data_IF_126751308213
#
_entry.id   IF_126751308213
#
_cell.length_a   1.000
_cell.length_b   1.000
_cell.length_c   1.000
_cell.angle_alpha   90.00
_cell.angle_beta   90.00
_cell.angle_gamma   90.00
#
_symmetry.space_group_name_H-M   'P 1'
#
loop_
_entity.id
_entity.type
_entity.pdbx_description
1 polymer ?
#
# COMPACT_ATOMS: atom_id res chain seq x y z
N UNK A 1 28.00 -27.18 6.54
CA UNK A 1 26.97 -26.61 6.15
C UNK A 1 25.93 -27.36 7.10
N UNK A 2 25.25 -26.26 7.52
CA UNK A 2 24.62 -26.30 8.74
C UNK A 2 23.11 -25.93 7.67
N UNK A 3 22.17 -26.33 7.47
CA UNK A 3 20.88 -25.96 6.79
C UNK A 3 20.61 -25.20 8.07
N UNK A 4 20.09 -24.11 7.67
CA UNK A 4 19.31 -23.99 8.31
C UNK A 4 18.08 -23.84 8.00
N UNK A 5 17.17 -24.38 8.87
CA UNK A 5 15.73 -24.85 8.13
C UNK A 5 15.19 -23.08 8.45
N UNK A 6 14.94 -22.65 6.82
CA UNK A 6 13.84 -21.40 7.02
C UNK A 6 12.63 -22.17 7.83
N UNK A 7 12.63 -20.97 8.89
CA UNK A 7 11.34 -20.96 9.75
C UNK A 7 10.87 -19.84 8.66
N UNK A 8 9.58 -20.37 8.09
CA UNK A 8 8.14 -20.02 7.26
C UNK A 8 7.50 -19.57 8.47
N UNK A 9 7.00 -18.67 9.39
CA UNK A 9 6.08 -18.36 10.06
C UNK A 9 4.55 -18.24 9.92
N UNK A 10 4.10 -19.50 10.51
CA UNK A 10 2.76 -19.74 9.64
C UNK A 10 1.68 -18.25 9.82
N UNK A 11 0.63 -17.95 8.87
CA UNK A 11 -0.20 -16.80 8.90
C UNK A 11 -1.11 -17.27 9.73
N UNK A 12 -1.62 -16.49 10.13
CA UNK A 12 -3.13 -16.59 10.72
C UNK A 12 -4.25 -15.41 10.67
N UNK A 13 -5.19 -16.27 10.53
CA UNK A 13 -6.38 -15.21 10.29
C UNK A 13 -7.22 -14.82 11.51
N UNK A 14 -6.43 -13.18 11.30
CA UNK A 14 -7.27 -11.95 12.31
C UNK A 14 -8.90 -11.50 12.22
N UNK A 15 -8.74 -11.50 10.78
CA UNK A 15 -10.33 -11.10 9.92
C UNK A 15 -10.79 -11.73 8.39
N UNK A 16 -11.90 -12.20 8.46
CA UNK A 16 -12.45 -12.65 6.98
C UNK A 16 -13.81 -11.98 7.06
N UNK A 17 -13.95 -12.30 5.39
CA UNK A 17 -15.30 -11.75 4.95
C UNK A 17 -15.47 -10.45 4.57
N UNK A 18 -13.47 -9.65 4.28
CA UNK A 18 -13.48 -8.44 3.55
C UNK A 18 -14.02 -8.87 1.81
N UNK A 19 -14.28 -8.12 1.53
CA UNK A 19 -14.94 -8.02 -0.36
C UNK A 19 -13.70 -7.95 -1.03
N UNK A 20 -13.04 -6.71 -0.89
CA UNK A 20 -11.69 -6.61 -1.34
C UNK A 20 -10.69 -5.79 -0.78
N UNK A 21 -9.96 -6.16 -0.14
CA UNK A 21 -9.32 -5.05 0.95
C UNK A 21 -7.53 -5.07 -0.03
N UNK A 22 -7.63 -3.69 0.38
CA UNK A 22 -6.55 -2.88 -0.27
C UNK A 22 -6.10 -1.74 0.94
N UNK A 23 -4.93 -1.25 0.33
CA UNK A 23 -3.86 0.23 1.39
C UNK A 23 -3.90 0.04 2.65
N UNK A 24 -3.68 -1.12 3.30
CA UNK A 24 -3.73 -1.30 4.41
C UNK A 24 -2.78 -0.18 5.40
N UNK A 25 -2.72 0.66 6.19
CA UNK A 25 -2.39 1.46 7.30
C UNK A 25 -2.56 1.27 8.41
N UNK A 26 -1.09 1.14 9.50
CA UNK A 26 -1.55 1.04 10.92
C UNK A 26 -1.39 2.85 11.49
N UNK A 27 -2.66 2.85 12.02
CA UNK A 27 -2.52 4.79 12.66
C UNK A 27 -3.74 4.25 13.93
N UNK A 28 -3.26 5.20 14.69
CA UNK A 28 -4.34 5.09 16.53
C UNK A 28 -4.02 3.66 16.70
N UNK A 29 -3.25 2.56 16.81
CA UNK A 29 -3.23 1.51 17.15
C UNK A 29 -4.49 0.44 16.16
N UNK A 30 -4.73 0.88 15.23
CA UNK A 30 -5.62 0.02 14.88
C UNK A 30 -4.96 -0.42 13.04
N UNK A 31 -4.95 -1.60 12.57
CA UNK A 31 -5.08 -1.37 11.05
C UNK A 31 -5.99 -0.62 10.17
N UNK A 32 -6.14 -0.03 10.02
CA UNK A 32 -6.83 0.67 8.73
C UNK A 32 -6.72 0.31 7.08
N UNK A 33 -7.91 0.00 6.44
CA UNK A 33 -7.58 -0.85 5.22
C UNK A 33 -8.87 -0.44 4.44
N UNK A 34 -8.97 0.16 3.15
CA UNK A 34 -9.95 0.11 1.88
C UNK A 34 -10.60 -1.12 1.60
N UNK A 35 -11.79 -1.32 2.03
CA UNK A 35 -12.60 -2.58 1.45
C UNK A 35 -13.29 -2.04 0.46
N UNK A 36 -12.43 -2.31 -1.04
CA UNK A 36 -12.81 -1.67 -2.39
C UNK A 36 -14.36 -2.61 -2.79
N UNK A 37 -14.73 -3.86 -2.48
CA UNK A 37 -15.52 -4.31 -2.86
C UNK A 37 -16.85 -4.33 -2.28
N UNK A 38 -17.06 -3.61 -0.82
CA UNK A 38 -17.62 -2.81 -0.10
C UNK A 38 -17.94 -1.61 -0.20
N UNK A 39 -17.22 -0.50 -0.69
CA UNK A 39 -16.99 0.52 -0.35
C UNK A 39 -16.69 1.10 0.55
N UNK A 40 -15.83 0.72 1.37
CA UNK A 40 -15.81 1.09 2.89
C UNK A 40 -14.44 0.95 3.31
N UNK A 41 -13.95 2.26 3.89
CA UNK A 41 -12.93 2.19 4.98
C UNK A 41 -13.13 1.49 6.38
N UNK A 42 -12.50 0.20 7.07
CA UNK A 42 -12.53 -0.23 7.97
C UNK A 42 -11.01 -0.12 8.42
N UNK A 43 -11.42 0.12 10.32
CA UNK A 43 -10.52 0.15 11.01
C UNK A 43 -10.52 -1.24 11.85
N UNK A 44 -9.41 -2.01 12.48
CA UNK A 44 -9.24 -3.48 12.76
C UNK A 44 -8.47 -3.22 14.04
N UNK A 45 -8.72 -3.46 15.10
CA UNK A 45 -8.21 -3.77 16.17
C UNK A 45 -7.15 -5.06 16.35
N UNK A 46 -6.36 -5.36 17.41
CA UNK A 46 -5.02 -6.58 17.54
C UNK A 46 -6.14 -7.44 18.03
N UNK A 47 -7.24 -7.53 18.48
CA UNK A 47 -8.23 -8.56 19.04
C UNK A 47 -9.66 -9.41 17.50
N UNK A 48 -9.08 -8.53 16.11
CA UNK A 48 -9.72 -8.71 15.25
C UNK A 48 -11.00 -7.71 15.13
N UNK A 49 -11.47 -7.22 15.89
CA UNK A 49 -12.80 -6.29 15.87
C UNK A 49 -12.79 -5.29 15.07
N UNK A 50 -13.19 -5.60 13.70
CA UNK A 50 -13.91 -4.32 12.77
C UNK A 50 -14.87 -3.08 13.27
N UNK A 51 -14.52 -1.86 12.50
CA UNK A 51 -15.46 -0.99 12.33
C UNK A 51 -15.40 -0.21 11.08
N UNK A 52 -16.55 0.15 10.89
CA UNK A 52 -16.94 0.57 9.68
C UNK A 52 -16.79 2.32 9.85
N UNK A 53 -15.40 2.62 9.48
CA UNK A 53 -15.22 4.13 9.52
C UNK A 53 -15.84 5.03 8.77
N UNK A 54 -15.76 4.73 7.61
CA UNK A 54 -16.67 5.62 6.47
C UNK A 54 -17.12 4.12 5.42
N UNK A 55 -18.32 4.58 5.14
CA UNK A 55 -18.80 4.31 3.81
C UNK A 55 -18.46 5.21 2.54
N UNK A 56 -17.92 4.77 1.48
CA UNK A 56 -17.37 5.92 0.76
C UNK A 56 -18.46 6.00 -0.62
N UNK A 57 -18.54 7.16 -1.40
CA UNK A 57 -19.64 6.98 -2.66
C UNK A 57 -18.50 6.31 -3.76
N UNK A 58 -17.33 6.23 -3.63
CA UNK A 58 -16.26 5.99 -4.43
C UNK A 58 -16.29 4.74 -5.01
N UNK A 59 -16.05 4.43 -6.45
CA UNK A 59 -16.06 3.46 -7.00
C UNK A 59 -14.07 3.33 -6.83
N UNK A 60 -13.77 1.59 -7.15
CA UNK A 60 -12.26 0.94 -6.76
C UNK A 60 -11.57 1.91 -8.09
N UNK A 61 -10.47 2.05 -7.92
CA UNK A 61 -9.69 1.88 -6.90
C UNK A 61 -9.70 3.16 -5.91
N UNK A 62 -9.12 2.73 -4.69
CA UNK A 62 -9.58 3.71 -3.89
C UNK A 62 -8.56 3.59 -2.50
N UNK A 63 -7.53 4.51 -2.46
CA UNK A 63 -6.71 4.04 -1.25
C UNK A 63 -6.72 5.06 0.00
N UNK A 64 -5.52 5.24 0.87
CA UNK A 64 -5.93 5.98 2.13
C UNK A 64 -4.51 6.24 2.30
N UNK A 65 -4.04 8.00 2.92
CA UNK A 65 -2.94 7.59 4.12
C UNK A 65 -3.30 8.76 5.06
N UNK A 66 -2.51 9.23 6.18
CA UNK A 66 -2.70 10.36 6.80
C UNK A 66 -2.13 11.39 6.42
N UNK A 67 -2.31 12.60 6.74
CA UNK A 67 -1.85 13.62 6.89
C UNK A 67 -1.40 13.92 8.27
N UNK A 68 0.49 14.70 8.07
CA UNK A 68 0.76 14.93 9.46
C UNK A 68 -0.25 15.75 10.76
N UNK A 69 -1.25 16.29 10.14
CA UNK A 69 -2.27 17.15 11.22
C UNK A 69 -3.63 15.79 11.59
N UNK A 70 -3.27 14.69 11.46
CA UNK A 70 -3.81 13.77 11.65
C UNK A 70 -4.89 13.15 10.71
N UNK A 71 -5.35 14.00 9.92
CA UNK A 71 -6.41 14.44 8.34
C UNK A 71 -6.46 12.81 7.46
N UNK A 72 -7.71 12.01 7.56
CA UNK A 72 -7.43 10.99 6.18
C UNK A 72 -7.55 11.83 4.88
N UNK A 73 -6.34 11.43 3.95
CA UNK A 73 -6.75 11.68 2.33
C UNK A 73 -7.24 10.17 2.09
N UNK A 74 -8.08 10.75 0.86
CA UNK A 74 -8.46 8.96 0.49
C UNK A 74 -8.09 9.85 -1.65
N UNK A 75 -7.42 9.00 -2.06
CA UNK A 75 -7.79 8.40 -3.47
C UNK A 75 -8.74 8.11 -4.05
N UNK A 76 -9.25 8.55 -4.61
CA UNK A 76 -10.69 9.17 -5.51
C UNK A 76 -10.67 8.39 -6.88
N UNK A 77 -9.66 7.39 -7.21
CA UNK A 77 -9.17 7.06 -8.44
C UNK A 77 -9.88 7.44 -10.09
N UNK A 78 -11.20 6.94 -9.51
CA UNK A 78 -11.66 7.23 -10.82
C UNK A 78 -11.90 8.78 -11.23
N UNK A 79 -12.55 9.33 -9.97
CA UNK A 79 -12.94 11.03 -9.53
C UNK A 79 -11.88 11.66 -10.36
N UNK A 80 -10.59 11.18 -10.28
CA UNK A 80 -9.06 11.97 -10.53
C UNK A 80 -9.23 13.42 -9.07
N UNK A 81 -9.42 12.36 -7.75
CA UNK A 81 -9.15 13.31 -7.09
C UNK A 81 -8.31 13.19 -5.74
N UNK A 82 -7.63 13.65 -4.84
CA UNK A 82 -7.72 13.26 -3.50
C UNK A 82 -8.69 14.10 -3.20
N UNK A 83 -9.33 13.26 -1.82
CA UNK A 83 -10.53 13.59 -0.68
C UNK A 83 -10.10 13.23 -0.26
N UNK A 84 -10.55 14.37 1.03
CA UNK A 84 -9.90 14.11 2.52
C UNK A 84 -11.20 14.34 3.31
N UNK A 85 -10.94 13.38 4.25
CA UNK A 85 -12.38 13.46 5.08
C UNK A 85 -11.81 14.18 6.56
N UNK A 86 -13.50 15.38 6.68
CA UNK A 86 -12.95 15.78 7.97
C UNK A 86 -13.58 15.56 9.21
N UNK A 87 -13.47 16.15 10.22
CA UNK A 87 -13.65 15.72 11.49
C UNK A 87 -15.50 15.76 11.49
N UNK A 88 -15.97 16.17 10.85
CA UNK A 88 -17.56 16.59 10.82
C UNK A 88 -17.89 15.81 9.62
N UNK A 89 -16.91 15.04 9.58
CA UNK A 89 -17.50 13.67 8.76
C UNK A 89 -17.81 13.94 7.36
N UNK A 90 -17.65 15.15 6.75
CA UNK A 90 -17.44 15.69 5.26
C UNK A 90 -16.32 15.05 4.53
N UNK A 91 -16.57 14.91 3.18
CA UNK A 91 -15.71 15.01 2.31
C UNK A 91 -15.52 15.86 1.57
N UNK A 92 -13.89 16.40 1.20
CA UNK A 92 -13.88 18.05 0.98
C UNK A 92 -12.94 17.50 -0.28
N UNK A 93 -12.49 18.26 -1.43
CA UNK A 93 -11.51 17.45 -2.22
C UNK A 93 -10.14 18.37 -1.63
N UNK A 94 -9.40 17.50 -1.56
CA UNK A 94 -7.75 18.20 -1.34
C UNK A 94 -6.83 19.02 -2.50
N UNK A 95 -7.26 17.60 -3.51
CA UNK A 95 -6.84 18.23 -4.82
C UNK A 95 -7.54 17.65 -6.01
N UNK A 96 -7.24 18.34 -7.05
CA UNK A 96 -7.54 17.97 -8.37
C UNK A 96 -6.69 17.08 -9.44
N UNK A 97 -6.89 16.03 -9.48
CA UNK A 97 -5.85 15.41 -10.45
C UNK A 97 -5.91 15.41 -12.20
N UNK A 98 -7.44 15.76 -12.15
CA UNK A 98 -7.49 15.88 -14.05
C UNK A 98 -6.04 16.29 -14.97
N UNK A 99 -5.71 17.58 -14.59
CA UNK A 99 -4.90 18.64 -15.31
C UNK A 99 -3.16 17.39 -15.43
N UNK A 100 -2.91 16.12 -14.25
CA UNK A 100 -2.00 15.73 -14.83
C UNK A 100 -2.12 14.17 -15.28
N UNK A 101 -3.75 14.02 -15.19
CA UNK A 101 -4.13 12.56 -16.13
C UNK A 101 -5.58 12.39 -16.19
N UNK A 102 -5.97 11.58 -17.00
CA UNK A 102 -7.72 11.83 -17.11
C UNK A 102 -6.92 9.77 -16.78
N UNK A 103 -6.35 9.14 -16.46
CA UNK A 103 -6.32 8.15 -16.35
C UNK A 103 -6.76 7.34 -14.90
N UNK A 104 -7.32 6.52 -14.16
CA UNK A 104 -7.86 6.34 -12.72
C UNK A 104 -6.51 6.09 -12.00
N UNK A 105 -6.63 6.60 -11.00
CA UNK A 105 -5.23 6.49 -9.72
C UNK A 105 -5.58 5.88 -8.86
N UNK A 106 -4.38 5.47 -8.43
CA UNK A 106 -4.37 4.25 -7.75
C UNK A 106 -4.01 4.29 -6.36
N UNK A 107 -2.45 4.43 -6.15
CA UNK A 107 -2.09 4.09 -4.90
C UNK A 107 -1.57 5.57 -4.22
N UNK A 108 -1.22 5.91 -2.70
CA UNK A 108 -0.67 6.88 -2.36
C UNK A 108 0.00 6.80 -1.07
N UNK A 109 0.91 7.40 -1.01
CA UNK A 109 2.38 7.94 0.53
C UNK A 109 2.07 8.96 0.63
N UNK A 110 1.87 9.52 2.08
CA UNK A 110 2.51 10.51 2.37
C UNK A 110 3.50 11.10 3.54
N UNK A 111 4.30 12.00 2.47
CA UNK A 111 5.64 12.30 3.59
C UNK A 111 5.60 12.87 4.81
N UNK A 112 6.72 13.20 5.70
CA UNK A 112 6.42 13.72 7.11
C UNK A 112 6.46 15.00 6.64
N UNK A 113 6.70 15.48 5.57
CA UNK A 113 6.25 17.16 5.12
C UNK A 113 4.76 17.51 4.87
N UNK A 114 4.35 16.06 4.54
CA UNK A 114 2.47 16.34 3.95
C UNK A 114 2.44 16.34 2.90
N UNK A 115 3.65 16.01 1.65
CA UNK A 115 3.93 16.11 0.90
C UNK A 115 2.86 14.73 0.02
N UNK A 116 1.97 14.53 -0.86
CA UNK A 116 1.09 12.92 -1.25
C UNK A 116 1.42 12.85 -2.87
N UNK A 117 2.31 11.36 -2.44
CA UNK A 117 2.75 10.98 -4.40
C UNK A 117 1.60 9.64 -4.16
N UNK A 118 0.93 9.97 -5.04
CA UNK A 118 -0.08 9.22 -6.15
C UNK A 118 0.34 8.48 -7.16
N UNK A 119 0.32 7.72 -7.34
CA UNK A 119 0.43 6.80 -8.44
C UNK A 119 -1.03 6.53 -9.19
N UNK A 120 -0.38 5.57 -10.56
CA UNK A 120 -1.49 5.34 -11.27
C UNK A 120 -1.62 5.88 -12.86
N UNK A 121 -2.78 5.90 -13.44
CA UNK A 121 -2.88 6.04 -14.79
C UNK A 121 -1.82 5.40 -15.58
N UNK A 122 -1.52 6.20 -16.59
CA UNK A 122 -0.24 5.25 -17.74
C UNK A 122 1.01 5.28 -17.24
N UNK A 123 0.97 4.96 -16.10
CA UNK A 123 2.04 4.48 -15.38
C UNK A 123 2.96 5.81 -14.47
N UNK A 124 2.20 6.79 -14.38
CA UNK A 124 2.96 8.10 -13.70
C UNK A 124 2.78 8.04 -11.71
N UNK A 125 3.61 8.92 -11.66
CA UNK A 125 3.62 10.00 -9.92
C UNK A 125 3.48 11.36 -10.19
N UNK A 126 1.98 11.17 -9.49
CA UNK A 126 1.47 12.87 -8.97
C UNK A 126 2.25 13.37 -7.88
N UNK A 127 3.00 14.46 -7.84
CA UNK A 127 3.00 14.87 -6.34
C UNK A 127 1.71 15.90 -6.11
N UNK A 128 1.20 16.03 -4.70
CA UNK A 128 0.54 17.01 -4.09
C UNK A 128 1.20 17.49 -3.03
N UNK A 129 1.59 18.59 -3.25
CA UNK A 129 2.53 19.70 -2.00
C UNK A 129 1.40 19.79 -0.94
N UNK A 130 2.27 19.57 0.54
CA UNK A 130 1.39 20.79 1.14
C UNK A 130 0.65 21.73 0.86
N UNK A 131 0.91 22.61 0.12
CA UNK A 131 0.30 24.04 -0.12
C UNK A 131 -0.97 23.33 -1.23
N UNK A 132 -1.03 21.94 -1.76
CA UNK A 132 -1.90 21.47 -2.61
C UNK A 132 -1.37 22.02 -4.09
N UNK A 133 -0.46 22.09 -4.47
CA UNK A 133 0.17 22.57 -5.90
C UNK A 133 0.05 20.61 -6.48
N UNK A 134 -0.06 21.03 -7.89
CA UNK A 134 -0.14 19.38 -8.17
C UNK A 134 0.80 19.39 -9.32
N UNK A 135 1.06 18.40 -9.79
CA UNK A 135 2.42 18.33 -10.45
C UNK A 135 3.60 16.61 -10.75
N UNK A 136 3.38 16.25 -12.11
CA UNK A 136 3.92 14.98 -12.46
C UNK A 136 4.96 14.82 -11.92
N UNK A 137 5.50 14.19 -11.16
CA UNK A 137 7.12 13.59 -10.71
C UNK A 137 8.03 12.55 -10.91
N UNK A 138 7.11 11.42 -11.64
CA UNK A 138 8.24 10.43 -12.85
C UNK A 138 6.56 9.77 -13.48
N UNK A 139 7.02 9.15 -14.28
CA UNK A 139 6.79 8.85 -15.60
C UNK A 139 6.99 7.02 -16.12
N UNK A 140 6.48 6.41 -16.66
CA UNK A 140 7.49 4.98 -17.65
C UNK A 140 7.40 4.10 -16.57
N UNK A 141 6.41 4.16 -15.68
CA UNK A 141 6.48 2.99 -14.24
C UNK A 141 5.69 1.98 -14.58
N UNK A 142 5.80 0.61 -14.84
CA UNK A 142 5.32 -0.67 -15.95
C UNK A 142 4.30 -1.25 -14.46
N UNK A 143 3.22 -0.42 -14.46
CA UNK A 143 2.09 -0.73 -13.77
C UNK A 143 2.46 -0.31 -12.20
N UNK A 144 1.97 0.67 -11.90
CA UNK A 144 2.52 1.35 -10.70
C UNK A 144 1.73 0.93 -9.67
N UNK A 145 2.28 0.38 -8.41
CA UNK A 145 1.40 -0.19 -7.24
C UNK A 145 1.58 0.25 -6.09
N UNK A 146 2.07 -0.40 -4.71
CA UNK A 146 2.33 -0.29 -3.46
C UNK A 146 3.72 0.94 -3.79
N UNK A 147 3.72 1.75 -2.72
CA UNK A 147 4.61 2.84 -2.62
C UNK A 147 5.34 2.54 -0.91
N UNK A 148 6.23 2.98 -1.02
CA UNK A 148 7.18 3.33 0.77
C UNK A 148 8.18 4.56 0.48
N UNK A 149 8.10 5.05 1.83
CA UNK A 149 9.37 6.16 2.01
C UNK A 149 9.96 5.79 3.08
N UNK A 150 11.02 5.78 2.84
CA UNK A 150 12.60 5.79 3.95
C UNK A 150 11.99 6.82 5.17
N UNK A 151 11.93 6.25 6.64
CA UNK A 151 12.25 7.15 7.73
C UNK A 151 12.89 8.29 7.52
N UNK A 152 13.45 8.45 6.98
CA UNK A 152 14.36 9.84 6.73
C UNK A 152 13.95 11.06 5.60
N UNK A 153 12.67 10.25 4.93
CA UNK A 153 11.96 10.86 3.82
C UNK A 153 12.60 11.46 2.69
N UNK A 154 14.02 10.20 2.65
CA UNK A 154 14.96 10.64 1.14
C UNK A 154 14.89 10.06 -0.06
N UNK A 155 13.86 8.65 0.01
CA UNK A 155 14.11 7.99 -0.94
C UNK A 155 12.32 7.57 -0.66
N UNK A 156 11.61 7.34 -1.79
CA UNK A 156 10.14 6.82 -2.59
C UNK A 156 10.76 5.54 -3.24
N UNK A 157 10.11 4.48 -2.69
CA UNK A 157 10.24 3.07 -3.31
C UNK A 157 9.24 2.61 -4.07
N UNK A 158 8.71 2.57 -5.00
CA UNK A 158 7.57 2.04 -5.82
C UNK A 158 7.45 0.42 -6.46
N UNK A 159 6.39 -0.30 -6.03
CA UNK A 159 6.30 -1.57 -6.49
C UNK A 159 5.48 -1.65 -8.06
N UNK A 160 6.51 -1.97 -9.00
CA UNK A 160 6.33 -2.00 -11.04
C UNK A 160 5.93 -3.26 -10.75
N UNK A 161 4.74 -3.80 -10.89
CA UNK A 161 4.05 -5.26 -11.06
C UNK A 161 3.93 -5.69 -12.06
N UNK A 162 3.81 -4.84 -13.07
CA UNK A 162 4.61 -5.43 -14.64
C UNK A 162 5.83 -5.71 -15.05
N UNK A 163 6.53 -4.86 -13.96
CA UNK A 163 8.45 -4.34 -14.28
C UNK A 163 8.92 -5.91 -13.22
N UNK A 164 8.14 -6.16 -12.70
CA UNK A 164 8.37 -7.42 -11.47
C UNK A 164 9.85 -6.96 -10.64
N UNK A 165 9.76 -5.17 -10.20
CA UNK A 165 10.75 -4.83 -9.38
C UNK A 165 10.26 -3.88 -8.96
N UNK A 166 11.42 -3.70 -7.83
CA UNK A 166 10.77 -2.04 -6.79
C UNK A 166 11.76 -0.87 -7.61
N UNK A 167 10.86 -0.06 -7.65
CA UNK A 167 12.01 1.37 -8.31
C UNK A 167 12.07 2.22 -7.05
N UNK A 168 13.73 2.95 -7.09
CA UNK A 168 13.67 4.32 -6.03
C UNK A 168 13.94 5.44 -6.64
N UNK A 169 13.60 6.15 -5.82
CA UNK A 169 13.46 7.69 -6.39
C UNK A 169 14.28 8.20 -5.19
N UNK A 170 14.88 9.50 -5.35
CA UNK A 170 15.25 10.44 -4.18
C UNK A 170 13.96 11.59 -4.37
N UNK A 171 13.78 11.88 -3.33
CA UNK A 171 12.91 13.06 -3.06
C UNK A 171 13.86 14.40 -2.65
N UNK A 172 13.35 15.02 -3.35
CA UNK A 172 14.35 16.39 -3.13
C UNK A 172 13.39 17.27 -1.87
N UNK A 173 13.97 18.75 -1.71
CA UNK A 173 13.32 19.17 -0.66
C UNK A 173 12.11 19.87 -0.96
N UNK A 174 11.40 19.91 -2.32
CA UNK A 174 10.49 20.49 -3.08
C UNK A 174 9.23 19.28 -3.28
N UNK A 175 9.83 18.32 -2.79
CA UNK A 175 9.08 17.03 -3.31
C UNK A 175 9.39 16.46 -4.70
N UNK A 176 10.10 17.00 -5.28
CA UNK A 176 10.43 16.13 -6.90
C UNK A 176 11.06 15.29 -6.80
N UNK A 177 11.23 14.16 -7.69
CA UNK A 177 11.61 12.90 -7.62
C UNK A 177 12.62 12.85 -8.84
N UNK A 178 14.36 12.13 -8.07
CA UNK A 178 15.18 12.14 -9.28
C UNK A 178 16.07 10.76 -9.54
N UNK A 179 16.84 10.64 -9.79
CA UNK A 179 17.79 9.48 -9.52
C UNK A 179 17.39 8.48 -9.30
N UNK A 180 16.33 8.19 -10.15
CA UNK A 180 15.70 6.70 -10.66
C UNK A 180 16.23 5.61 -10.67
N UNK A 181 16.46 4.61 -10.06
CA UNK A 181 16.64 3.47 -9.81
C UNK A 181 16.14 1.94 -9.69
N UNK A 182 16.62 1.20 -10.31
CA UNK A 182 16.10 -0.42 -9.49
C UNK A 182 16.52 -0.05 -8.11
N UNK A 183 15.65 -0.22 -7.53
CA UNK A 183 16.27 -0.88 -5.79
C UNK A 183 16.29 -2.35 -5.81
N UNK A 184 15.19 -3.12 -6.47
CA UNK A 184 15.62 -4.49 -6.04
C UNK A 184 14.71 -5.41 -7.90
N UNK A 185 15.51 -5.97 -8.26
CA UNK A 185 14.77 -7.07 -9.37
C UNK A 185 14.33 -8.54 -8.91
N UNK A 186 13.10 -8.48 -8.79
CA UNK A 186 12.12 -9.70 -8.44
C UNK A 186 12.69 -10.77 -8.95
N UNK A 187 12.57 -10.63 -10.52
CA UNK A 187 12.82 -11.98 -11.56
C UNK A 187 11.79 -12.12 -11.79
N UNK A 188 10.93 -12.83 -10.50
CA UNK A 188 9.78 -13.45 -10.64
C UNK A 188 8.81 -13.16 -9.98
N UNK A 189 9.15 -12.38 -8.90
CA UNK A 189 7.90 -11.67 -8.03
C UNK A 189 7.20 -10.70 -8.54
N UNK A 190 5.90 -10.04 -8.25
CA UNK A 190 5.03 -9.26 -8.65
C UNK A 190 4.59 -8.77 -7.97
N UNK A 191 5.26 -7.35 -7.64
CA UNK A 191 5.11 -6.92 -6.07
C UNK A 191 3.99 -5.62 -6.25
N UNK A 192 2.52 -6.47 -5.12
CA UNK A 192 1.90 -4.97 -5.42
C UNK A 192 1.55 -4.38 -3.92
N UNK A 193 1.46 -4.37 -2.94
CA UNK A 193 1.24 -3.27 -1.50
C UNK A 193 2.26 -3.75 -1.56
N UNK A 194 3.17 -2.43 -0.78
CA UNK A 194 4.58 -2.73 0.15
C UNK A 194 4.38 -1.85 1.48
N UNK A 195 5.63 -2.44 1.99
CA UNK A 195 5.82 -1.68 3.72
C UNK A 195 7.74 -1.83 4.17
N UNK A 196 7.90 -0.56 4.62
CA UNK A 196 9.15 -0.60 5.10
C UNK A 196 9.41 -0.94 6.53
N UNK A 197 10.66 -1.72 6.52
CA UNK A 197 11.13 -1.61 8.27
C UNK A 197 11.99 -1.06 8.12
N UNK A 198 12.36 -1.13 9.67
CA UNK A 198 13.36 -0.52 10.79
C UNK A 198 15.17 -0.90 10.02
N UNK A 199 15.19 -1.72 9.25
CA UNK A 199 16.48 -2.60 8.58
C UNK A 199 16.27 -1.42 7.33
N UNK A 200 15.45 -0.83 6.98
CA UNK A 200 15.01 -0.52 5.66
C UNK A 200 14.64 -2.05 4.47
N UNK A 201 14.85 -2.89 4.66
CA UNK A 201 14.43 -3.89 3.62
C UNK A 201 12.97 -3.58 3.56
N UNK A 202 11.97 -3.80 2.16
CA UNK A 202 10.51 -3.77 1.86
C UNK A 202 9.82 -5.18 1.78
N UNK A 203 9.03 -5.28 2.29
CA UNK A 203 8.23 -6.14 2.45
C UNK A 203 6.68 -5.81 1.12
N UNK A 204 6.57 -6.96 -0.10
CA UNK A 204 6.15 -6.64 -0.97
C UNK A 204 5.04 -8.32 -0.60
N UNK A 205 3.71 -7.59 -1.29
CA UNK A 205 2.55 -8.43 -1.34
C UNK A 205 2.61 -8.91 -3.14
N UNK A 206 2.56 -10.42 -3.25
CA UNK A 206 2.40 -10.98 -4.28
C UNK A 206 1.41 -11.81 -4.93
N UNK A 207 0.51 -11.42 -5.17
CA UNK A 207 -0.81 -12.04 -5.61
C UNK A 207 -1.02 -13.03 -6.45
N UNK A 208 -0.16 -12.91 -7.61
CA UNK A 208 0.17 -14.56 -8.29
C UNK A 208 0.66 -15.94 -7.83
N UNK A 209 2.04 -15.41 -6.68
CA UNK A 209 2.71 -16.48 -5.63
C UNK A 209 2.28 -16.76 -4.88
N UNK A 210 0.78 -15.86 -4.38
CA UNK A 210 0.20 -16.11 -2.78
C UNK A 210 1.20 -16.12 -1.87
N UNK A 211 2.34 -15.16 -1.50
CA UNK A 211 3.02 -14.59 -0.43
C UNK A 211 3.17 -12.84 -0.16
N UNK A 212 4.03 -12.81 1.13
CA UNK A 212 4.32 -12.08 1.33
C UNK A 212 6.37 -11.66 1.18
N UNK A 213 7.18 -11.18 1.04
CA UNK A 213 8.06 -11.48 0.53
C UNK A 213 8.84 -9.90 1.17
N UNK A 214 9.89 -10.42 2.10
CA UNK A 214 10.60 -9.08 2.83
C UNK A 214 12.25 -9.70 2.13
N UNK A 215 12.60 -8.16 1.11
CA UNK A 215 13.76 -7.97 0.23
C UNK A 215 14.45 -6.44 0.97
N UNK A 216 15.79 -6.64 1.03
CA UNK A 216 16.50 -5.39 1.42
C UNK A 216 17.22 -5.01 -0.56
N UNK A 217 17.69 -3.90 -0.85
CA UNK A 217 17.85 -3.62 -1.80
C UNK A 217 19.16 -4.51 -2.39
N UNK A 218 19.05 -4.32 -3.75
CA UNK A 218 19.65 -5.48 -4.15
C UNK A 218 18.86 -6.80 -4.77
N UNK A 219 17.68 -7.03 -4.00
CA UNK A 219 17.21 -8.39 -4.49
C UNK A 219 17.45 -9.29 -3.17
N UNK A 220 17.65 -9.30 -2.30
CA UNK A 220 18.64 -10.44 -1.35
C UNK A 220 16.71 -10.67 -0.42
N UNK A 221 16.87 -11.78 -1.06
CA UNK A 221 15.54 -12.46 0.01
C UNK A 221 15.40 -12.67 1.61
N UNK A 222 15.33 -12.42 2.18
CA UNK A 222 15.61 -12.16 3.62
C UNK A 222 14.51 -13.07 4.50
N UNK A 223 13.21 -12.91 3.76
CA UNK A 223 12.05 -13.77 4.57
C UNK A 223 10.72 -13.93 3.28
N UNK A 224 10.35 -15.13 3.30
CA UNK A 224 8.98 -15.29 2.89
C UNK A 224 8.17 -15.78 3.77
N UNK A 225 6.74 -15.24 3.51
CA UNK A 225 5.24 -15.51 4.41
C UNK A 225 4.49 -16.70 3.15
N UNK A 226 4.61 -17.39 3.05
CA UNK A 226 3.38 -18.29 1.86
C UNK A 226 1.99 -18.19 3.11
N UNK A 227 1.34 -18.06 1.77
CA UNK A 227 -0.44 -17.88 2.08
C UNK A 227 -0.79 -18.66 1.05
N UNK A 228 -2.46 -19.42 0.98
CA UNK A 228 -3.27 -19.90 -0.05
C UNK A 228 -3.91 -18.96 -0.84
N UNK A 229 -3.97 -17.75 -0.55
CA UNK A 229 -4.60 -17.12 -1.93
C UNK A 229 -3.32 -15.68 -2.24
N UNK A 230 -3.89 -14.79 -3.33
CA UNK A 230 -3.33 -13.94 -3.56
C UNK A 230 -3.51 -12.78 -2.42
N UNK A 231 -1.83 -12.60 -2.45
CA UNK A 231 -1.80 -11.41 -1.63
C UNK A 231 -2.01 -10.07 -2.03
N UNK A 232 -2.50 -9.09 -1.72
CA UNK A 232 -2.48 -7.45 -2.39
C UNK A 232 -2.14 -6.75 -1.68
N UNK A 233 -1.97 -6.40 -0.22
CA UNK A 233 -1.02 -5.56 0.34
C UNK A 233 -0.71 -6.23 2.06
N UNK A 234 0.13 -5.25 1.91
CA UNK A 234 0.66 -5.90 3.52
C UNK A 234 0.93 -4.31 4.20
N UNK A 235 0.95 -4.69 5.83
CA UNK A 235 1.66 -3.10 6.37
C UNK A 235 2.74 -3.54 7.56
N UNK A 236 3.22 -3.37 8.23
CA UNK A 236 4.07 -3.71 9.47
C UNK A 236 2.99 -2.75 10.77
N UNK A 237 2.62 -3.52 11.83
CA UNK A 237 2.23 -2.70 12.89
C UNK A 237 1.62 -3.72 13.96
N UNK A 238 0.86 -3.02 15.18
CA UNK A 238 0.46 -4.07 16.15
C UNK A 238 1.43 -3.58 17.17
N UNK A 239 1.44 -4.51 18.65
CA UNK A 239 2.87 -4.13 19.32
C UNK A 239 4.07 -3.83 19.43
N UNK A 240 4.72 -2.93 19.33
CA UNK A 240 6.23 -2.49 18.91
C UNK A 240 6.39 -2.59 17.11
N UNK A 241 4.93 -2.52 16.79
CA UNK A 241 5.15 -2.30 15.40
C UNK A 241 6.22 -3.56 14.70
N UNK A 242 5.81 -5.15 15.37
CA UNK A 242 6.61 -6.39 14.66
C UNK A 242 5.54 -7.35 14.17
N UNK A 243 3.87 -6.91 13.59
CA UNK A 243 3.12 -7.53 13.17
C UNK A 243 2.98 -7.51 12.08
N UNK A 244 3.17 -8.81 11.00
CA UNK A 244 3.21 -8.35 9.57
C UNK A 244 1.37 -8.50 9.64
N UNK A 245 0.66 -7.33 8.66
CA UNK A 245 -0.78 -7.32 8.61
C UNK A 245 -0.76 -7.77 6.73
N UNK A 246 -1.25 -8.77 6.81
CA UNK A 246 -1.50 -9.25 5.11
C UNK A 246 -2.91 -9.20 4.74
N UNK A 247 -3.63 -8.25 3.58
CA UNK A 247 -4.85 -8.51 3.07
C UNK A 247 -4.09 -9.35 1.40
N UNK A 248 -5.47 -10.01 1.89
CA UNK A 248 -5.66 -11.58 0.99
C UNK A 248 -7.03 -11.64 0.63
N UNK A 249 -6.88 -12.49 -0.70
CA UNK A 249 -8.42 -12.72 -1.04
C UNK A 249 -7.97 -13.93 -2.12
N UNK A 250 -9.11 -14.30 -2.54
CA UNK A 250 -8.45 -14.90 -3.87
C UNK A 250 -8.93 -14.60 -5.14
N UNK A 251 -8.02 -14.87 -5.78
CA UNK A 251 -7.34 -14.06 -7.20
C UNK A 251 -8.11 -14.86 -8.01
N UNK A 252 -8.71 -14.43 -9.09
CA UNK A 252 -9.39 -15.14 -10.25
C UNK A 252 -8.88 -14.29 -11.77
N UNK A 253 -8.26 -13.10 -11.39
CA UNK A 253 -7.85 -12.71 -12.89
C UNK A 253 -9.25 -11.48 -12.85
N UNK A 254 -7.88 -10.30 -13.39
CA UNK A 254 -8.39 -8.83 -13.49
C UNK A 254 -10.03 -8.58 -14.07
N UNK A 255 -10.29 -9.61 -14.91
CA UNK A 255 -11.21 -9.99 -15.73
C UNK A 255 -12.68 -10.43 -14.94
N UNK A 256 -12.35 -11.00 -13.52
CA UNK A 256 -13.43 -11.28 -13.02
C UNK A 256 -13.31 -10.82 -11.26
N UNK A 257 -12.82 -9.67 -11.47
CA UNK A 257 -12.64 -8.30 -10.21
C UNK A 257 -13.98 -8.13 -9.61
N UNK A 258 -15.22 -8.30 -9.98
CA UNK A 258 -16.54 -7.88 -9.68
C UNK A 258 -16.86 -9.06 -8.88
N UNK A 259 -16.14 -10.19 -9.37
CA UNK A 259 -16.31 -11.68 -8.89
C UNK A 259 -15.83 -11.57 -7.51
N UNK A 260 -14.91 -11.44 -7.35
CA UNK A 260 -13.98 -11.58 -6.45
C UNK A 260 -14.25 -10.56 -5.24
N UNK A 261 -15.12 -9.44 -5.72
CA UNK A 261 -15.41 -8.33 -4.64
C UNK A 261 -16.50 -8.94 -4.04
N UNK A 262 -17.76 -10.12 -4.96
CA UNK A 262 -18.69 -10.57 -4.36
C UNK A 262 -19.02 -11.69 -3.08
N UNK A 263 -17.23 -12.62 -3.79
CA UNK A 263 -17.30 -13.53 -2.67
C UNK A 263 -16.97 -13.27 -1.48
N UNK A 264 -16.83 -12.21 -1.40
CA UNK A 264 -15.89 -11.39 0.01
C UNK A 264 -14.67 -12.67 0.62
N UNK A 265 -14.24 -13.37 -0.38
CA UNK A 265 -12.94 -14.22 0.35
C UNK A 265 -11.71 -13.63 0.87
N UNK A 266 -12.02 -12.46 1.22
CA UNK A 266 -11.13 -11.43 1.53
C UNK A 266 -10.82 -11.68 2.98
N UNK A 267 -9.09 -12.22 3.63
CA UNK A 267 -8.78 -11.90 4.97
C UNK A 267 -7.29 -11.19 5.23
N UNK A 268 -7.70 -10.69 6.10
CA UNK A 268 -6.40 -9.82 7.04
C UNK A 268 -5.90 -11.36 7.66
N UNK A 269 -4.43 -11.67 7.50
CA UNK A 269 -4.07 -12.30 8.17
C UNK A 269 -2.71 -11.82 9.39
N UNK A 270 -2.60 -12.03 9.72
CA UNK A 270 -1.28 -11.82 10.69
C UNK A 270 -0.05 -12.63 10.59
N UNK A 271 1.16 -11.94 10.74
CA UNK A 271 2.65 -12.72 11.10
C UNK A 271 3.46 -12.03 12.15
N UNK A 272 3.65 -12.36 12.98
CA UNK A 272 4.95 -11.90 14.10
C UNK A 272 6.15 -11.80 12.73
N UNK A 273 7.03 -10.71 12.85
CA UNK A 273 8.37 -10.01 12.53
C UNK A 273 9.16 -10.06 13.88
N UNK A 274 10.34 -10.43 13.28
CA UNK A 274 11.28 -9.64 14.18
C UNK A 274 11.93 -8.73 14.15
N UNK A 275 11.81 -7.85 12.70
CA UNK A 275 12.21 -6.59 12.72
C UNK A 275 10.98 -5.51 12.33
N UNK A 276 10.87 -4.60 13.11
CA UNK A 276 9.81 -3.52 13.85
C UNK A 276 9.60 -2.78 12.18
N UNK A 277 8.55 -2.64 11.84
CA UNK A 277 7.83 -1.53 10.77
C UNK A 277 8.59 -0.01 11.26
N UNK A 278 8.79 0.83 9.78
CA UNK A 278 9.79 1.85 9.78
C UNK A 278 8.66 2.47 8.61
N UNK A 279 9.44 3.99 8.71
CA UNK A 279 9.02 4.59 7.69
C UNK A 279 7.80 4.91 7.12
N UNK A 280 6.91 5.17 6.39
CA UNK A 280 5.81 5.78 5.24
C UNK A 280 5.58 4.94 4.69
N UNK A 281 4.90 4.54 4.75
CA UNK A 281 3.17 4.37 5.26
C UNK A 281 3.19 3.68 6.90
#
# INVERSE_FOLDING_TARGET
MSFQESFSPKAATLLAGIAMGESPRWHDNRLWLSDWGAREILAVDAGGRSEIMLRTPFELPFCIDWLPDGRLLIVAGRENRLVRWEPDGSLVTHADLRGVSDGAWNEIVIDGRGNAYVNGGPGIIALVTADRAVRQVADGIAFPNGMAITPDNRTLIVAESHGKKLTAFDIAADGGLSNRRIWADLVTGVPDGICIDAENAVWYADVPNKQCVRVREGADVLQTVDVDRGCFACMLGGHEKKTLFIVAAEWRGMEKIAEVARARTGQLLTVETVVPGAGWP
#
